data_IF_584459564006
#
_entry.id   IF_584459564006
#
_cell.length_a   1.000
_cell.length_b   1.000
_cell.length_c   1.000
_cell.angle_alpha   90.00
_cell.angle_beta   90.00
_cell.angle_gamma   90.00
#
_symmetry.space_group_name_H-M   'P 1'
#
loop_
_entity.id
_entity.type
_entity.pdbx_description
1 polymer ?
#
# COMPACT_ATOMS: atom_id res chain seq x y z
N UNK A 1 -3.69 -13.32 -22.28
CA UNK A 1 -5.18 -12.80 -22.08
C UNK A 1 -5.25 -11.31 -21.01
N UNK A 2 -5.49 -10.60 -20.97
CA UNK A 2 -5.33 -9.67 -19.64
C UNK A 2 -6.66 -9.81 -19.17
N UNK A 3 -6.55 -9.61 -17.74
CA UNK A 3 -7.79 -10.04 -16.89
C UNK A 3 -8.37 -8.93 -16.24
N UNK A 4 -9.94 -8.50 -16.95
CA UNK A 4 -9.83 -6.87 -16.33
C UNK A 4 -11.13 -6.81 -15.67
N UNK A 5 -10.96 -6.18 -14.16
CA UNK A 5 -12.25 -6.46 -13.69
C UNK A 5 -12.39 -5.09 -12.67
N UNK A 6 -13.91 -5.31 -12.79
CA UNK A 6 -14.63 -3.95 -11.96
C UNK A 6 -15.48 -3.77 -11.03
N UNK A 7 -15.17 -3.45 -9.96
CA UNK A 7 -15.90 -3.32 -9.18
C UNK A 7 -16.21 -1.62 -8.63
N UNK A 8 -17.50 -1.65 -7.58
CA UNK A 8 -17.91 -0.58 -6.91
C UNK A 8 -18.17 -0.86 -5.43
N UNK A 9 -18.31 0.12 -3.98
CA UNK A 9 -18.58 0.36 -3.22
C UNK A 9 -19.52 1.70 -3.07
N UNK A 10 -21.15 1.10 -3.09
CA UNK A 10 -22.51 2.22 -2.79
C UNK A 10 -22.07 2.96 -2.47
N UNK A 11 -22.69 4.22 -2.19
CA UNK A 11 -22.42 5.15 -1.30
C UNK A 11 -23.10 5.03 -0.10
N UNK A 12 -22.93 5.23 0.96
CA UNK A 12 -23.22 4.83 2.46
C UNK A 12 -22.80 6.11 3.20
N UNK A 13 -23.93 6.29 3.84
CA UNK A 13 -24.25 7.92 4.69
C UNK A 13 -23.55 8.84 4.08
N UNK A 14 -23.42 9.43 2.61
CA UNK A 14 -22.79 10.71 1.99
C UNK A 14 -21.44 10.45 2.06
N UNK A 15 -20.72 9.28 1.61
CA UNK A 15 -19.63 9.56 1.70
C UNK A 15 -19.05 9.55 -0.06
N UNK A 16 -20.26 9.43 -0.70
CA UNK A 16 -20.57 8.99 -2.26
C UNK A 16 -19.86 7.49 -2.61
N UNK A 17 -20.07 7.04 -4.26
CA UNK A 17 -19.49 6.06 -4.66
C UNK A 17 -17.97 5.80 -4.42
N UNK A 18 -17.82 4.78 -4.58
CA UNK A 18 -16.39 4.59 -4.46
C UNK A 18 -16.19 3.64 -5.98
N UNK A 19 -15.23 3.79 -7.01
CA UNK A 19 -15.27 2.93 -7.74
C UNK A 19 -13.14 2.10 -7.89
N UNK A 20 -13.52 0.74 -8.65
CA UNK A 20 -12.54 0.26 -8.60
C UNK A 20 -12.08 -0.10 -9.79
N UNK A 21 -10.79 -0.06 -10.84
CA UNK A 21 -10.83 -1.14 -11.78
C UNK A 21 -9.39 -1.62 -11.93
N UNK A 22 -9.40 -2.53 -11.99
CA UNK A 22 -7.86 -3.81 -11.93
C UNK A 22 -7.72 -4.28 -13.01
N UNK A 23 -6.71 -4.66 -13.44
CA UNK A 23 -5.70 -5.27 -15.14
C UNK A 23 -4.77 -5.99 -14.61
N UNK A 24 -4.56 -7.20 -15.02
CA UNK A 24 -3.32 -7.87 -15.05
C UNK A 24 -2.89 -7.58 -16.46
N UNK A 25 -2.01 -6.67 -16.21
CA UNK A 25 -1.17 -5.89 -17.31
C UNK A 25 0.06 -6.53 -18.00
N UNK A 26 0.71 -7.99 -17.11
CA UNK A 26 1.63 -8.74 -17.39
C UNK A 26 1.17 -9.78 -16.66
N UNK A 27 1.38 -10.86 -17.49
CA UNK A 27 1.33 -12.47 -17.21
C UNK A 27 2.73 -13.03 -17.01
N UNK A 28 4.09 -12.64 -17.04
CA UNK A 28 5.60 -12.84 -17.02
C UNK A 28 6.58 -11.58 -16.72
N UNK A 29 6.87 -10.98 -15.62
CA UNK A 29 6.38 -11.45 -14.44
C UNK A 29 4.88 -10.61 -14.35
N UNK A 30 4.13 -11.67 -13.31
CA UNK A 30 2.63 -11.04 -12.99
C UNK A 30 2.44 -9.68 -12.19
N UNK A 31 2.07 -8.81 -13.16
CA UNK A 31 1.91 -7.32 -12.82
C UNK A 31 0.71 -6.92 -13.14
N UNK A 32 0.15 -6.22 -11.64
CA UNK A 32 -1.64 -5.98 -11.57
C UNK A 32 -1.20 -4.41 -11.31
N UNK A 33 -1.78 -3.78 -11.99
CA UNK A 33 -2.12 -2.31 -12.34
C UNK A 33 -3.97 -2.07 -11.69
N UNK A 34 -3.90 -0.94 -10.99
CA UNK A 34 -5.43 -0.68 -10.25
C UNK A 34 -5.66 0.79 -10.11
N UNK A 35 -6.86 1.43 -10.22
CA UNK A 35 -7.48 2.46 -9.97
C UNK A 35 -8.60 2.49 -9.22
N UNK A 36 -8.68 3.56 -7.93
CA UNK A 36 -9.50 3.76 -7.23
C UNK A 36 -10.18 4.90 -7.26
N UNK A 37 -11.29 5.25 -7.17
CA UNK A 37 -11.72 6.73 -7.52
C UNK A 37 -12.83 6.71 -6.56
N UNK A 38 -12.96 8.14 -5.99
CA UNK A 38 -14.11 8.54 -5.33
C UNK A 38 -14.18 9.99 -5.92
N UNK A 39 -15.00 9.80 -6.79
CA UNK A 39 -15.72 12.01 -7.49
C UNK A 39 -15.81 12.76 -6.44
N UNK A 40 -16.79 12.23 -5.01
CA UNK A 40 -18.26 12.73 -4.65
C UNK A 40 -16.62 13.31 -3.53
N UNK A 41 -15.88 12.82 -2.96
CA UNK A 41 -14.30 13.12 -2.27
C UNK A 41 -13.32 13.61 -2.98
N UNK A 42 -13.39 14.00 -4.09
CA UNK A 42 -12.09 14.69 -4.97
C UNK A 42 -10.90 13.21 -4.73
N UNK A 43 -10.76 12.02 -4.63
CA UNK A 43 -9.96 11.48 -4.49
C UNK A 43 -9.81 9.97 -5.67
N UNK A 44 -8.63 10.05 -5.65
CA UNK A 44 -8.21 8.92 -6.81
C UNK A 44 -6.72 8.32 -6.30
N UNK A 45 -6.66 7.15 -6.38
CA UNK A 45 -5.83 5.85 -5.76
C UNK A 45 -5.31 5.16 -7.06
N UNK A 46 -4.06 4.99 -8.01
CA UNK A 46 -3.51 4.38 -8.73
C UNK A 46 -2.00 4.00 -8.25
N UNK A 47 -2.06 2.97 -8.84
CA UNK A 47 -1.11 1.62 -8.60
C UNK A 47 -0.52 0.45 -9.28
N UNK A 48 0.30 -0.01 -9.40
CA UNK A 48 0.94 -1.21 -9.73
C UNK A 48 1.40 -2.33 -9.01
N UNK A 49 1.33 -3.26 -8.77
CA UNK A 49 1.89 -4.27 -7.76
C UNK A 49 2.19 -5.69 -8.45
N UNK A 50 3.36 -5.65 -8.37
CA UNK A 50 4.22 -7.45 -8.71
C UNK A 50 5.21 -7.45 -7.53
N UNK A 51 4.99 -8.87 -7.80
CA UNK A 51 5.44 -10.08 -6.47
C UNK A 51 6.84 -10.44 -7.07
N UNK A 52 7.95 -10.98 -6.31
CA UNK A 52 9.18 -11.32 -6.17
C UNK A 52 9.61 -12.51 -5.09
N UNK A 53 9.30 -13.56 -5.20
CA UNK A 53 9.35 -14.38 -3.79
C UNK A 53 10.89 -15.10 -3.71
N UNK A 54 11.49 -15.13 -2.73
CA UNK A 54 12.76 -15.92 -2.38
C UNK A 54 12.44 -16.66 -1.11
N UNK A 55 13.34 -17.75 -1.21
CA UNK A 55 13.35 -18.44 -0.08
C UNK A 55 14.82 -17.89 1.27
N UNK A 56 14.89 -17.70 1.76
CA UNK A 56 16.39 -17.38 2.80
C UNK A 56 16.17 -17.35 4.37
N UNK A 57 16.64 -18.55 4.86
CA UNK A 57 17.10 -18.53 6.20
C UNK A 57 15.47 -19.50 7.07
N UNK A 58 14.89 -20.02 6.21
CA UNK A 58 13.66 -20.98 6.58
C UNK A 58 12.50 -20.02 6.64
N UNK A 59 12.82 -18.44 5.78
CA UNK A 59 11.41 -18.35 5.45
C UNK A 59 11.58 -17.65 3.88
N UNK A 60 9.90 -17.52 4.11
CA UNK A 60 9.47 -16.70 2.76
C UNK A 60 9.59 -15.39 2.51
N UNK A 61 10.34 -14.72 1.72
CA UNK A 61 10.21 -13.29 1.69
C UNK A 61 9.27 -13.08 0.29
N UNK A 62 8.48 -12.26 0.30
CA UNK A 62 7.58 -11.91 -1.09
C UNK A 62 7.74 -10.18 -0.95
N UNK A 63 9.14 -9.86 -1.92
CA UNK A 63 8.95 -8.36 -1.92
C UNK A 63 8.26 -7.51 -3.21
N UNK A 64 7.71 -7.00 -2.07
CA UNK A 64 6.56 -6.39 -3.07
C UNK A 64 7.05 -5.06 -4.31
N UNK A 65 6.76 -5.24 -5.30
CA UNK A 65 7.50 -4.38 -6.73
C UNK A 65 6.33 -3.40 -6.63
N UNK A 66 6.50 -2.00 -6.65
CA UNK A 66 5.32 -0.92 -7.51
C UNK A 66 4.88 -0.42 -6.15
N UNK A 67 4.59 0.90 -6.49
CA UNK A 67 3.88 1.90 -5.80
C UNK A 67 2.59 2.51 -5.89
N UNK A 68 1.89 3.29 -5.44
CA UNK A 68 0.40 3.51 -5.16
C UNK A 68 0.85 5.15 -5.41
N UNK A 69 -0.25 5.80 -6.19
CA UNK A 69 0.10 7.61 -5.87
C UNK A 69 -1.63 7.95 -5.27
N UNK A 70 -1.71 8.52 -4.51
CA UNK A 70 -3.57 8.77 -3.81
C UNK A 70 -2.91 10.50 -4.05
N UNK A 71 -3.68 10.82 -4.63
CA UNK A 71 -4.55 11.99 -5.41
C UNK A 71 -5.80 12.38 -4.79
N UNK A 72 -5.13 13.89 -3.60
CA UNK A 72 -6.28 13.96 -3.49
C UNK A 72 -7.17 15.54 -3.88
N UNK A 73 -8.14 16.18 -4.16
CA UNK A 73 -8.59 17.12 -4.30
C UNK A 73 -9.12 17.91 -3.21
N UNK A 74 -8.17 19.37 -3.32
CA UNK A 74 -7.83 20.40 -2.08
C UNK A 74 -8.87 21.49 -2.60
N UNK A 75 -9.69 21.89 -1.22
CA UNK A 75 -11.26 23.07 -1.50
C UNK A 75 -10.29 24.17 -2.20
N UNK A 76 -9.15 24.84 -2.31
CA UNK A 76 -8.90 25.87 -3.12
C UNK A 76 -8.64 25.50 -4.90
N UNK A 77 -9.11 24.13 -5.04
CA UNK A 77 -9.04 23.98 -6.61
C UNK A 77 -7.43 23.22 -7.06
N UNK A 78 -6.76 23.30 -5.91
CA UNK A 78 -5.13 22.37 -6.01
C UNK A 78 -5.15 20.88 -6.11
N UNK A 79 -4.58 20.11 -5.66
CA UNK A 79 -4.15 18.80 -5.41
C UNK A 79 -2.66 18.44 -5.01
N UNK A 80 -2.88 17.69 -3.87
CA UNK A 80 -2.01 16.96 -3.46
C UNK A 80 -1.93 15.27 -3.87
N UNK A 81 -0.53 15.36 -4.25
CA UNK A 81 -0.45 13.88 -4.34
C UNK A 81 0.54 13.33 -3.08
N UNK A 82 0.12 12.24 -2.91
CA UNK A 82 0.70 11.10 -1.98
C UNK A 82 1.53 9.84 -2.56
N UNK A 83 2.64 9.71 -2.80
CA UNK A 83 3.51 8.63 -3.38
C UNK A 83 3.54 7.22 -1.85
N UNK A 84 3.26 6.53 -2.43
CA UNK A 84 3.26 5.18 -1.33
C UNK A 84 3.75 4.18 -1.56
N UNK A 85 4.88 3.47 -0.82
CA UNK A 85 5.50 2.06 -0.94
C UNK A 85 5.01 1.23 -0.62
N UNK A 86 5.31 0.17 -1.27
CA UNK A 86 4.88 -0.96 -0.58
C UNK A 86 5.71 -1.83 0.32
N UNK A 87 5.78 -2.05 1.57
CA UNK A 87 6.26 -3.03 3.14
C UNK A 87 6.22 -4.21 2.03
N UNK A 88 7.69 -5.03 2.23
CA UNK A 88 8.13 -6.62 2.17
C UNK A 88 7.19 -7.83 3.09
N UNK A 89 6.56 -8.25 2.40
CA UNK A 89 6.07 -9.40 3.25
C UNK A 89 6.96 -10.52 3.48
N UNK A 90 7.22 -11.19 4.60
CA UNK A 90 7.76 -12.08 5.24
C UNK A 90 6.75 -13.17 6.05
N UNK A 91 7.37 -14.60 5.71
CA UNK A 91 6.12 -15.57 5.84
C UNK A 91 7.08 -16.09 6.77
N UNK A 92 7.21 -16.46 8.10
CA UNK A 92 7.57 -17.49 8.91
C UNK A 92 7.02 -18.28 9.68
N UNK A 93 8.01 -19.11 10.25
CA UNK A 93 7.38 -20.68 11.43
C UNK A 93 7.04 -21.48 10.25
N UNK A 94 7.02 -21.68 9.06
CA UNK A 94 6.85 -22.57 7.86
C UNK A 94 7.92 -24.59 8.99
N UNK A 95 9.26 -23.74 9.78
CA UNK A 95 9.67 -25.59 10.08
C UNK A 95 9.10 -25.77 11.98
N UNK A 96 8.20 -24.88 11.96
CA UNK A 96 7.30 -25.38 13.62
C UNK A 96 6.16 -25.38 13.27
N UNK A 97 5.42 -25.85 12.03
CA UNK A 97 4.06 -26.14 11.70
C UNK A 97 3.08 -24.95 11.70
N UNK A 98 3.94 -23.83 12.10
CA UNK A 98 2.89 -22.45 12.38
C UNK A 98 3.46 -21.22 11.67
N UNK A 99 2.85 -21.74 10.16
CA UNK A 99 3.50 -20.21 9.42
C UNK A 99 2.44 -19.19 9.35
N UNK A 100 3.11 -17.66 9.38
CA UNK A 100 2.54 -16.65 9.63
C UNK A 100 3.04 -15.92 9.50
N UNK A 101 2.09 -15.31 8.47
CA UNK A 101 2.67 -13.49 7.96
C UNK A 101 3.11 -12.52 8.24
N UNK A 102 3.94 -11.53 8.29
CA UNK A 102 4.43 -10.34 8.67
C UNK A 102 4.63 -9.57 7.26
N UNK A 103 4.35 -7.82 8.22
CA UNK A 103 4.97 -7.11 6.86
C UNK A 103 6.40 -6.89 7.88
N UNK A 104 6.99 -6.64 6.86
CA UNK A 104 8.42 -6.30 6.91
C UNK A 104 8.91 -4.91 6.71
N UNK A 105 9.98 -4.43 7.26
CA UNK A 105 11.04 -3.32 6.75
C UNK A 105 10.66 -2.02 6.79
N UNK A 106 10.45 -0.62 6.14
CA UNK A 106 10.24 0.50 6.03
C UNK A 106 8.96 0.35 4.83
N UNK A 107 7.88 1.21 5.33
CA UNK A 107 7.13 1.47 4.21
C UNK A 107 7.28 3.62 4.05
N UNK A 108 7.34 4.01 2.84
CA UNK A 108 7.56 5.09 2.83
C UNK A 108 6.37 6.16 2.39
N UNK A 109 5.74 7.31 2.66
CA UNK A 109 4.46 8.01 2.23
C UNK A 109 5.31 9.47 2.24
N UNK A 110 5.30 9.89 0.82
CA UNK A 110 5.81 11.46 -0.19
C UNK A 110 4.66 11.94 -0.07
N UNK A 111 4.32 13.01 0.18
CA UNK A 111 3.51 14.26 -0.43
C UNK A 111 4.15 15.17 -1.21
N UNK A 112 3.26 15.42 -1.73
CA UNK A 112 3.71 16.76 -3.40
C UNK A 112 4.18 17.59 -2.38
N UNK A 113 3.80 18.32 -1.08
CA UNK A 113 3.90 19.22 -0.51
C UNK A 113 5.33 19.58 0.40
N UNK A 114 6.22 18.51 0.22
CA UNK A 114 7.60 18.18 0.86
C UNK A 114 7.48 17.62 1.82
N UNK A 115 6.00 17.11 2.76
CA UNK A 115 6.32 15.84 3.74
C UNK A 115 6.62 14.75 3.23
N UNK A 116 7.25 13.99 4.14
CA UNK A 116 7.80 12.82 4.44
C UNK A 116 7.06 12.15 5.49
N UNK A 117 6.86 10.88 5.34
CA UNK A 117 6.39 10.09 6.65
C UNK A 117 6.74 8.63 6.50
N UNK A 118 7.32 7.89 7.09
CA UNK A 118 8.22 6.82 7.45
C UNK A 118 7.33 5.80 8.81
N UNK A 119 7.32 4.83 7.90
CA UNK A 119 6.05 3.84 8.65
C UNK A 119 7.08 2.80 8.84
N UNK A 120 7.80 2.24 9.91
CA UNK A 120 8.91 1.40 10.39
C UNK A 120 8.01 -0.21 11.10
N UNK A 121 7.78 -1.22 9.84
CA UNK A 121 7.33 -2.43 10.73
C UNK A 121 8.22 -3.24 11.01
N UNK A 122 7.98 -3.28 12.23
CA UNK A 122 9.20 -4.19 13.17
C UNK A 122 8.39 -5.58 13.40
N UNK A 123 9.28 -6.48 12.85
CA UNK A 123 8.50 -8.33 13.08
C UNK A 123 8.61 -8.35 14.80
N UNK A 124 7.88 -8.73 15.15
CA UNK A 124 7.27 -8.70 16.43
C UNK A 124 7.52 -10.90 17.17
N UNK A 125 8.29 -10.76 17.78
CA UNK A 125 8.62 -11.95 18.76
C UNK A 125 7.47 -12.49 18.87
N UNK A 126 6.30 -12.12 18.81
CA UNK A 126 5.32 -13.04 19.38
C UNK A 126 3.80 -12.61 18.24
N UNK A 127 3.07 -13.35 17.40
CA UNK A 127 2.17 -13.31 16.35
C UNK A 127 1.08 -12.25 17.19
N UNK A 128 0.92 -11.14 16.75
CA UNK A 128 0.50 -10.23 16.96
C UNK A 128 -0.82 -9.60 16.00
N UNK A 129 -1.81 -10.44 15.88
CA UNK A 129 -3.08 -9.56 14.90
C UNK A 129 -2.59 -8.34 14.33
N UNK A 130 -2.32 -7.29 14.92
CA UNK A 130 -2.31 -6.62 14.21
C UNK A 130 -0.74 -5.44 14.25
N UNK A 131 0.03 -5.00 13.43
CA UNK A 131 0.84 -4.04 13.40
C UNK A 131 0.93 -2.63 14.43
N UNK A 132 1.41 -2.18 15.01
CA UNK A 132 1.49 -1.05 15.38
C UNK A 132 2.52 -0.19 14.70
N UNK A 133 1.37 0.81 13.72
CA UNK A 133 2.05 1.74 12.98
C UNK A 133 2.99 2.87 14.18
N UNK A 134 4.04 3.32 13.44
CA UNK A 134 4.65 4.37 14.61
C UNK A 134 4.29 5.21 13.65
N UNK A 135 3.98 6.91 13.89
CA UNK A 135 4.07 7.97 12.45
C UNK A 135 5.35 8.61 13.31
N UNK A 136 6.09 8.70 12.85
CA UNK A 136 6.67 9.88 13.21
C UNK A 136 6.98 10.93 12.50
N UNK A 137 6.76 12.08 12.70
CA UNK A 137 6.80 13.17 11.95
C UNK A 137 8.40 14.13 12.04
N UNK A 138 8.68 13.93 10.92
CA UNK A 138 10.18 14.87 10.99
C UNK A 138 9.71 16.55 11.91
N UNK A 139 10.65 16.69 13.13
CA UNK A 139 10.33 17.75 14.05
C UNK A 139 10.25 19.21 13.00
N UNK A 140 9.34 19.84 13.43
CA UNK A 140 9.69 21.05 13.23
C UNK A 140 10.19 22.26 14.08
N UNK A 141 11.31 22.47 13.25
CA UNK A 141 12.42 23.32 13.55
C UNK A 141 11.75 24.93 13.41
N UNK A 142 11.68 24.89 15.24
CA UNK A 142 10.98 26.41 15.41
C UNK A 142 12.46 27.59 15.06
N UNK A 143 12.20 28.38 14.19
CA UNK A 143 13.26 29.87 14.02
C UNK A 143 12.10 31.01 14.84
#
# INVERSE_FOLDING_TARGET
>A
MCRLFYGFWPDQDGRGQTNLVVEQVSHHPPITAYFICNPSKGLALQGHSAQKTSFSGGSIIVKQIGHAVLTVALPDGGKEEFLITLPRLRIDGLWYGSPYIELAETSYIQSSSGWLSTVRLLPSPIPIPVAAAACSSPGARHR
#
